data_IF_813329085768
#
_entry.id   IF_813329085768
#
_cell.length_a   1.000
_cell.length_b   1.000
_cell.length_c   1.000
_cell.angle_alpha   90.00
_cell.angle_beta   90.00
_cell.angle_gamma   90.00
#
_symmetry.space_group_name_H-M   'P 1'
#
loop_
_entity.id
_entity.type
_entity.pdbx_description
1 polymer ?
#
# COMPACT_ATOMS: atom_id res chain seq x y z
N UNK A 1 -22.33 -11.14 1.61
CA UNK A 1 -22.48 -12.35 2.75
C UNK A 1 -23.46 -12.33 3.83
N UNK A 2 -23.81 -12.97 4.31
CA UNK A 2 -25.25 -13.07 5.06
C UNK A 2 -24.31 -13.48 6.64
N UNK A 3 -25.05 -12.55 7.47
CA UNK A 3 -24.60 -13.56 8.77
C UNK A 3 -24.39 -14.67 8.78
N UNK A 4 -25.45 -15.52 8.98
CA UNK A 4 -25.59 -17.19 8.67
C UNK A 4 -24.34 -17.46 8.40
N UNK A 5 -23.99 -16.72 6.58
CA UNK A 5 -22.62 -17.16 6.34
C UNK A 5 -21.19 -17.00 6.89
N UNK A 6 -21.65 -16.13 7.30
CA UNK A 6 -20.31 -15.58 8.48
C UNK A 6 -20.12 -16.88 9.52
N UNK A 7 -21.59 -16.80 10.64
CA UNK A 7 -21.53 -17.95 11.23
C UNK A 7 -21.32 -19.35 11.05
N UNK A 8 -21.95 -19.29 10.09
CA UNK A 8 -21.60 -20.69 10.01
C UNK A 8 -19.81 -21.21 9.06
N UNK A 9 -19.52 -20.31 9.03
CA UNK A 9 -17.77 -20.53 8.40
C UNK A 9 -17.16 -20.33 9.56
N UNK A 10 -17.47 -19.47 11.08
CA UNK A 10 -16.73 -19.88 12.21
C UNK A 10 -17.23 -20.58 12.86
N UNK A 11 -18.10 -21.74 12.80
CA UNK A 11 -18.42 -22.71 13.80
C UNK A 11 -17.82 -24.06 13.21
N UNK A 12 -17.30 -24.12 12.08
CA UNK A 12 -16.47 -25.37 11.26
C UNK A 12 -15.27 -25.23 10.91
N UNK A 13 -14.62 -24.16 11.32
CA UNK A 13 -13.27 -24.27 11.72
C UNK A 13 -12.59 -23.82 13.41
N UNK A 14 -12.70 -24.93 14.19
CA UNK A 14 -11.40 -24.64 15.28
C UNK A 14 -10.57 -23.12 14.74
N UNK A 15 -10.84 -22.30 14.49
CA UNK A 15 -9.82 -21.26 14.19
C UNK A 15 -8.87 -21.11 15.44
N UNK A 16 -8.02 -21.75 15.52
CA UNK A 16 -6.73 -21.48 16.40
C UNK A 16 -5.89 -20.28 15.47
N UNK A 17 -6.35 -19.16 16.35
CA UNK A 17 -5.11 -18.02 15.76
C UNK A 17 -4.21 -18.15 15.79
N UNK A 18 -3.55 -19.01 14.57
CA UNK A 18 -1.97 -19.43 14.93
C UNK A 18 -1.64 -20.08 13.01
N UNK A 19 -3.43 -20.54 12.74
CA UNK A 19 -3.05 -21.54 11.53
C UNK A 19 -3.06 -20.84 10.12
N UNK A 20 -2.46 -21.07 9.09
CA UNK A 20 -2.38 -19.95 7.89
C UNK A 20 -3.89 -19.97 7.36
N UNK A 21 -4.89 -20.34 7.65
CA UNK A 21 -6.41 -20.64 7.65
C UNK A 21 -7.21 -19.09 8.30
N UNK A 22 -6.57 -19.21 9.40
CA UNK A 22 -7.17 -17.92 9.93
C UNK A 22 -7.15 -16.31 9.31
N UNK A 23 -5.66 -16.43 8.55
CA UNK A 23 -5.33 -15.67 8.35
C UNK A 23 -5.29 -14.97 6.67
N UNK A 24 -5.68 -16.24 5.79
CA UNK A 24 -6.58 -16.34 4.30
C UNK A 24 -7.65 -15.85 4.72
N UNK A 25 -8.37 -16.15 5.95
CA UNK A 25 -10.20 -15.72 6.48
C UNK A 25 -10.20 -14.47 6.39
N UNK A 26 -9.47 -13.47 7.64
CA UNK A 26 -9.55 -12.27 7.76
C UNK A 26 -8.73 -11.55 6.01
N UNK A 27 -8.18 -12.02 5.58
CA UNK A 27 -8.01 -11.45 4.20
C UNK A 27 -9.06 -11.36 3.11
N UNK A 28 -9.65 -12.54 3.21
CA UNK A 28 -11.33 -12.77 2.62
C UNK A 28 -12.54 -11.15 3.08
N UNK A 29 -12.16 -12.02 4.36
CA UNK A 29 -13.60 -10.87 4.95
C UNK A 29 -12.70 -9.54 4.24
N UNK A 30 -11.73 -8.94 4.47
CA UNK A 30 -11.25 -7.45 4.48
C UNK A 30 -11.39 -6.68 3.08
N UNK A 31 -11.12 -8.02 2.19
CA UNK A 31 -11.02 -7.58 0.25
C UNK A 31 -12.30 -7.64 0.20
N UNK A 32 -13.74 -8.06 0.81
CA UNK A 32 -14.74 -7.74 0.18
C UNK A 32 -15.97 -7.14 0.85
N UNK A 33 -15.10 -6.67 2.50
CA UNK A 33 -15.53 -4.95 2.88
C UNK A 33 -15.17 -4.24 2.02
N UNK A 34 -13.71 -4.22 1.49
CA UNK A 34 -13.38 -2.91 0.91
C UNK A 34 -13.89 -3.11 -0.34
N UNK A 35 -14.15 -4.31 -1.46
CA UNK A 35 -14.65 -4.16 -2.94
C UNK A 35 -15.09 -3.31 -3.34
N UNK A 36 -16.04 -2.17 -2.95
CA UNK A 36 -16.95 -1.10 -2.77
C UNK A 36 -16.15 -0.14 -3.01
N UNK A 37 -15.22 0.30 -2.27
CA UNK A 37 -14.40 1.23 -1.90
C UNK A 37 -12.75 1.44 -2.94
N UNK A 38 -12.41 0.14 -2.73
CA UNK A 38 -11.01 0.03 -3.46
C UNK A 38 -10.95 -1.31 -4.83
N UNK A 39 -11.15 -0.90 -6.39
CA UNK A 39 -10.75 -2.26 -7.05
C UNK A 39 -9.83 -2.30 -7.35
N UNK A 40 -9.32 -3.49 -6.64
CA UNK A 40 -8.03 -4.43 -6.87
C UNK A 40 -7.59 -5.15 -7.51
N UNK A 41 -8.84 -5.35 -8.39
CA UNK A 41 -8.42 -6.26 -8.90
C UNK A 41 -7.06 -7.31 -10.12
N UNK A 42 -6.89 -5.59 -10.60
CA UNK A 42 -5.61 -5.97 -11.73
C UNK A 42 -4.19 -5.73 -10.58
N UNK A 43 -4.37 -5.11 -9.29
CA UNK A 43 -3.46 -5.12 -8.80
C UNK A 43 -3.05 -6.46 -7.96
N UNK A 44 -3.72 -7.08 -7.35
CA UNK A 44 -3.66 -8.48 -7.21
C UNK A 44 -3.05 -9.49 -8.39
N UNK A 45 -3.59 -9.02 -9.79
CA UNK A 45 -2.91 -9.94 -10.77
C UNK A 45 -1.76 -9.57 -11.00
N UNK A 46 -1.14 -8.42 -10.69
CA UNK A 46 -0.07 -8.20 -10.87
C UNK A 46 0.98 -8.79 -9.80
N UNK A 47 0.46 -8.64 -8.49
CA UNK A 47 1.38 -8.89 -7.31
C UNK A 47 1.34 -10.38 -7.12
N UNK A 48 0.57 -11.04 -7.91
CA UNK A 48 0.69 -12.49 -8.07
C UNK A 48 1.54 -13.18 -8.92
N UNK A 49 1.56 -12.54 -10.01
CA UNK A 49 2.27 -12.57 -11.03
C UNK A 49 4.20 -12.26 -10.39
N UNK A 50 4.14 -11.33 -10.03
CA UNK A 50 5.58 -10.79 -9.43
C UNK A 50 6.32 -11.53 -8.59
N UNK A 51 5.41 -11.84 -7.42
CA UNK A 51 5.81 -13.29 -6.47
C UNK A 51 6.61 -14.33 -7.51
N UNK A 52 4.70 -14.78 -8.54
CA UNK A 52 5.85 -16.16 -8.90
C UNK A 52 6.96 -16.24 -10.03
N UNK A 53 7.00 -15.07 -10.41
CA UNK A 53 8.26 -14.68 -11.20
C UNK A 53 9.18 -14.55 -10.69
N UNK A 54 9.54 -13.80 -9.02
CA UNK A 54 10.40 -14.00 -8.23
C UNK A 54 11.24 -15.28 -7.76
N UNK A 55 9.76 -16.28 -7.37
CA UNK A 55 9.96 -17.43 -6.79
C UNK A 55 10.33 -18.25 -8.24
N UNK A 56 10.33 -18.50 -9.03
CA UNK A 56 10.67 -19.20 -10.13
C UNK A 56 12.15 -19.25 -10.45
N UNK A 57 12.57 -17.59 -10.15
CA UNK A 57 14.16 -17.72 -10.33
C UNK A 57 15.11 -17.43 -9.62
N UNK A 58 14.36 -16.74 -8.53
CA UNK A 58 15.28 -16.62 -7.27
C UNK A 58 14.55 -17.43 -6.19
N UNK A 59 14.41 -18.51 -5.92
CA UNK A 59 13.96 -19.02 -4.60
C UNK A 59 14.48 -18.46 -3.45
N UNK A 60 15.68 -19.00 -3.63
CA UNK A 60 16.47 -18.58 -2.40
C UNK A 60 16.23 -17.21 -1.67
N UNK A 61 16.62 -16.40 -2.37
CA UNK A 61 16.49 -15.30 -2.11
C UNK A 61 15.39 -14.60 -1.75
N UNK A 62 13.96 -14.95 -2.32
CA UNK A 62 12.63 -15.34 -1.42
C UNK A 62 12.61 -15.84 -0.69
N UNK A 63 12.81 -16.70 0.05
CA UNK A 63 12.89 -17.21 1.57
C UNK A 63 14.19 -16.84 2.29
N UNK A 64 15.46 -16.14 1.81
CA UNK A 64 16.00 -15.12 2.77
C UNK A 64 15.71 -14.11 2.90
N UNK A 65 14.86 -13.09 2.30
CA UNK A 65 13.98 -12.13 2.19
C UNK A 65 13.14 -12.17 3.04
N UNK A 66 12.00 -13.37 2.94
CA UNK A 66 11.43 -13.55 3.83
C UNK A 66 11.16 -14.29 5.37
N UNK A 67 12.35 -14.32 5.72
CA UNK A 67 12.97 -14.59 6.71
C UNK A 67 13.44 -13.55 7.42
N UNK A 68 14.18 -12.54 6.33
CA UNK A 68 14.90 -11.40 6.94
C UNK A 68 13.19 -10.30 8.31
N UNK A 69 12.45 -10.65 7.17
CA UNK A 69 11.23 -9.77 7.40
C UNK A 69 10.21 -10.33 8.86
N UNK A 70 10.27 -11.91 8.65
CA UNK A 70 9.44 -12.51 9.69
C UNK A 70 10.42 -12.90 11.46
N UNK A 71 11.86 -12.66 11.03
CA UNK A 71 12.70 -13.17 12.05
C UNK A 71 12.86 -11.79 13.08
N UNK A 72 12.87 -10.83 11.86
CA UNK A 72 13.00 -8.57 12.71
C UNK A 72 11.51 -8.47 13.24
N UNK A 73 10.67 -9.32 12.89
CA UNK A 73 9.08 -8.84 13.50
C UNK A 73 8.55 -7.95 12.64
N UNK A 74 8.81 -7.68 11.12
CA UNK A 74 8.34 -6.68 10.25
C UNK A 74 7.22 -6.65 9.76
N UNK A 75 7.19 -8.06 9.36
CA UNK A 75 5.56 -8.39 8.80
C UNK A 75 4.23 -8.28 9.63
N UNK A 76 5.10 -9.00 11.36
CA UNK A 76 3.77 -8.60 12.20
C UNK A 76 3.77 -6.94 12.86
N UNK A 77 4.31 -6.23 12.92
CA UNK A 77 4.52 -4.87 13.06
C UNK A 77 3.73 -4.29 11.73
N UNK A 78 3.88 -4.94 10.56
CA UNK A 78 2.96 -4.21 9.72
C UNK A 78 1.28 -4.36 9.51
N UNK A 79 1.05 -6.02 9.84
CA UNK A 79 -0.39 -6.03 10.50
C UNK A 79 -0.85 -5.38 11.54
N UNK A 80 0.25 -5.13 12.94
CA UNK A 80 -0.31 -3.93 13.76
C UNK A 80 -0.54 -2.96 13.67
N UNK A 81 0.49 -2.33 12.83
CA UNK A 81 -0.15 -0.88 12.27
C UNK A 81 -1.19 -0.60 10.96
N UNK A 82 -1.73 -1.49 10.26
CA UNK A 82 -2.19 -2.19 9.44
C UNK A 82 -3.88 -2.30 10.26
N UNK A 83 -3.64 -3.28 11.25
CA UNK A 83 -5.04 -3.23 11.83
C UNK A 83 -5.46 -1.49 12.68
N UNK A 84 -4.78 -1.21 13.38
CA UNK A 84 -4.87 0.10 13.90
C UNK A 84 -4.96 1.05 12.99
N UNK A 85 -4.52 1.61 11.87
CA UNK A 85 -4.79 2.36 10.92
C UNK A 85 -6.26 2.31 10.18
N UNK A 86 -6.93 0.93 10.30
CA UNK A 86 -8.36 0.12 9.71
C UNK A 86 -9.10 0.45 10.53
N UNK A 87 -8.63 0.53 11.86
CA UNK A 87 -9.73 1.01 12.80
C UNK A 87 -10.24 2.62 12.91
N UNK A 88 -9.06 3.15 12.40
CA UNK A 88 -9.22 4.43 12.67
C UNK A 88 -9.92 5.05 11.43
N UNK A 89 -9.94 4.47 10.56
CA UNK A 89 -10.15 4.47 9.10
C UNK A 89 -12.05 4.52 9.27
N UNK A 90 -12.22 3.30 9.89
CA UNK A 90 -13.71 2.91 10.19
C UNK A 90 -14.76 4.45 10.69
N UNK A 91 -13.43 5.29 11.65
CA UNK A 91 -14.50 6.23 12.24
C UNK A 91 -14.02 7.23 11.55
N UNK A 92 -13.08 7.31 10.64
CA UNK A 92 -13.00 8.46 9.81
C UNK A 92 -13.28 8.64 8.24
N UNK A 93 -13.86 7.55 7.75
CA UNK A 93 -14.21 7.12 6.60
C UNK A 93 -15.80 8.11 6.27
N UNK A 94 -16.93 8.11 7.23
CA UNK A 94 -18.45 8.67 7.35
C UNK A 94 -18.02 10.26 6.86
N UNK A 95 -16.91 10.57 7.78
CA UNK A 95 -16.69 12.20 7.09
C UNK A 95 -15.95 12.29 5.56
N UNK A 96 -15.22 11.52 5.26
CA UNK A 96 -14.64 11.35 3.65
C UNK A 96 -15.32 11.27 2.83
N UNK A 97 -16.87 10.95 3.01
CA UNK A 97 -18.11 9.74 1.51
C UNK A 97 -18.07 11.71 1.06
N UNK A 98 -17.94 12.64 1.08
CA UNK A 98 -17.78 13.61 -0.07
C UNK A 98 -16.98 13.12 -0.83
N UNK A 99 -15.74 13.30 -0.15
CA UNK A 99 -14.35 13.03 -1.20
C UNK A 99 -14.70 11.88 -1.82
N UNK A 100 -14.66 10.59 -1.01
CA UNK A 100 -15.28 9.67 -1.86
C UNK A 100 -15.93 9.35 -3.44
N UNK A 101 -17.29 10.53 -2.69
CA UNK A 101 -17.97 10.61 -3.82
C UNK A 101 -17.88 11.43 -5.04
N UNK A 102 -16.38 12.00 -5.22
CA UNK A 102 -16.12 12.51 -6.16
C UNK A 102 -15.54 11.54 -7.35
N UNK A 103 -14.76 10.64 -6.93
CA UNK A 103 -14.70 9.55 -7.74
C UNK A 103 -16.08 8.95 -8.77
N UNK A 104 -17.32 9.27 -8.79
CA UNK A 104 -18.68 9.59 -8.84
C UNK A 104 -19.19 10.26 -10.41
N UNK A 105 -18.49 11.28 -10.15
CA UNK A 105 -18.41 12.80 -10.73
C UNK A 105 -17.92 12.79 -12.17
N UNK A 106 -18.67 13.18 -13.15
CA UNK A 106 -17.72 13.29 -14.17
C UNK A 106 -16.77 15.28 -14.51
N UNK A 107 -15.78 15.34 -14.26
CA UNK A 107 -14.96 16.39 -13.74
C UNK A 107 -13.83 16.21 -13.70
N UNK A 108 -12.78 17.09 -13.64
CA UNK A 108 -11.45 17.73 -13.33
C UNK A 108 -11.52 17.74 -11.98
N UNK A 109 -11.22 16.38 -10.84
CA UNK A 109 -11.33 16.03 -9.59
C UNK A 109 -10.19 17.32 -8.78
N UNK A 110 -9.72 17.90 -9.83
CA UNK A 110 -8.40 19.18 -9.02
C UNK A 110 -9.06 20.30 -8.53
N UNK A 111 -9.81 20.74 -9.84
CA UNK A 111 -10.77 22.00 -9.92
C UNK A 111 -11.37 21.62 -8.97
N UNK A 112 -12.18 20.54 -8.30
CA UNK A 112 -13.39 20.49 -7.44
C UNK A 112 -13.07 20.59 -6.17
N UNK A 113 -11.21 20.00 -6.07
CA UNK A 113 -10.60 19.83 -4.67
C UNK A 113 -9.90 21.63 -4.41
N UNK A 114 -9.99 22.05 -5.25
CA UNK A 114 -9.11 23.89 -4.87
C UNK A 114 -10.52 24.90 -4.80
N UNK A 115 -11.60 24.17 -5.64
CA UNK A 115 -12.28 25.22 -5.84
C UNK A 115 -13.46 25.01 -4.88
N UNK A 116 -13.80 23.92 -3.68
CA UNK A 116 -14.68 23.29 -3.09
C UNK A 116 -14.03 23.26 -1.51
N UNK A 117 -14.99 23.69 -0.74
CA UNK A 117 -14.57 23.18 0.75
C UNK A 117 -15.22 22.10 1.19
N UNK A 118 -14.83 21.43 1.96
CA UNK A 118 -15.34 20.15 3.21
C UNK A 118 -15.95 20.50 4.21
N UNK A 119 -17.21 20.45 4.53
CA UNK A 119 -18.22 20.85 5.58
C UNK A 119 -18.53 19.55 6.55
N UNK A 120 -17.96 18.19 6.26
CA UNK A 120 -17.63 17.22 7.60
C UNK A 120 -16.95 17.09 8.00
N UNK A 121 -15.37 17.61 8.01
CA UNK A 121 -14.85 17.41 9.27
C UNK A 121 -13.88 18.89 8.96
N UNK A 122 -13.28 19.43 10.65
CA UNK A 122 -11.97 19.88 10.61
C UNK A 122 -10.45 19.70 10.55
N UNK A 123 -9.90 20.17 10.17
CA UNK A 123 -8.46 19.46 10.25
C UNK A 123 -7.92 18.48 11.45
N UNK A 124 -8.42 19.12 12.69
CA UNK A 124 -8.07 18.47 13.63
C UNK A 124 -8.54 16.40 13.61
N UNK A 125 -9.86 16.44 13.12
CA UNK A 125 -10.27 15.81 12.11
C UNK A 125 -9.59 14.48 12.01
N UNK A 126 -8.66 14.57 11.16
CA UNK A 126 -8.02 13.89 9.99
C UNK A 126 -6.43 13.85 10.71
N UNK A 127 -6.05 14.86 10.82
CA UNK A 127 -4.42 15.39 11.47
C UNK A 127 -3.57 14.36 11.53
N UNK A 128 -4.28 14.02 12.76
CA UNK A 128 -3.14 12.79 13.15
C UNK A 128 -3.23 11.32 12.31
N UNK A 129 -4.79 10.91 11.53
CA UNK A 129 -4.51 9.95 10.91
C UNK A 129 -3.88 10.33 9.50
N UNK A 130 -3.78 11.14 8.90
CA UNK A 130 -2.74 11.48 7.75
C UNK A 130 -1.60 11.20 8.27
N UNK A 131 -1.18 11.96 9.67
CA UNK A 131 0.39 11.18 10.08
C UNK A 131 0.91 10.20 10.25
N UNK A 132 -0.28 9.28 10.53
CA UNK A 132 0.17 7.74 11.10
C UNK A 132 0.14 6.92 9.86
N UNK A 133 -1.04 7.26 8.54
CA UNK A 133 -0.35 6.92 7.51
C UNK A 133 0.83 7.26 7.00
N UNK A 134 1.19 8.57 6.78
CA UNK A 134 2.54 8.42 5.97
C UNK A 134 3.41 7.68 6.98
N UNK A 135 3.38 8.05 8.06
CA UNK A 135 4.48 6.98 8.80
C UNK A 135 4.61 5.69 8.97
N UNK A 136 3.63 4.50 8.12
CA UNK A 136 3.40 3.39 8.19
C UNK A 136 3.71 3.36 7.16
N UNK A 137 2.96 3.55 6.00
CA UNK A 137 3.24 3.97 4.79
C UNK A 137 5.02 3.65 3.86
N UNK A 138 5.51 4.66 4.85
CA UNK A 138 7.13 4.96 4.86
C UNK A 138 7.50 3.98 5.53
N UNK A 139 7.09 3.11 5.97
CA UNK A 139 7.77 2.08 6.52
C UNK A 139 7.89 0.91 6.00
N UNK A 140 6.20 0.67 5.40
CA UNK A 140 6.40 -0.55 4.70
C UNK A 140 6.60 -0.43 2.96
N UNK A 141 6.85 0.83 2.91
CA UNK A 141 8.01 0.73 1.29
C UNK A 141 9.05 -0.49 1.37
N UNK A 142 9.51 -0.75 2.71
CA UNK A 142 10.49 -1.17 3.08
C UNK A 142 10.71 -2.90 2.13
N UNK A 143 9.22 -3.33 2.71
CA UNK A 143 9.37 -4.41 1.65
C UNK A 143 9.23 -4.25 -0.49
N UNK A 144 8.51 -3.36 -0.38
CA UNK A 144 8.59 -3.36 -1.77
C UNK A 144 10.11 -2.51 -2.54
N UNK A 145 10.89 -2.45 -1.97
CA UNK A 145 12.24 -1.82 -2.31
C UNK A 145 12.63 -2.79 -1.97
N UNK A 146 12.54 -4.12 -1.20
CA UNK A 146 13.27 -5.53 -1.16
C UNK A 146 12.96 -6.52 -2.18
N UNK A 147 11.22 -6.23 -2.79
CA UNK A 147 11.16 -7.25 -3.61
C UNK A 147 11.39 -6.50 -4.86
N UNK A 148 11.25 -5.29 -5.38
CA UNK A 148 12.52 -4.77 -6.59
C UNK A 148 13.29 -5.01 -6.43
N UNK A 149 14.43 -5.21 -5.46
CA UNK A 149 15.82 -5.54 -5.30
C UNK A 149 15.84 -6.72 -6.44
N UNK A 150 15.39 -7.41 -5.45
CA UNK A 150 15.41 -9.14 -5.35
C UNK A 150 14.33 -9.24 -6.78
N UNK A 151 13.53 -8.58 -7.43
CA UNK A 151 12.99 -8.77 -8.85
C UNK A 151 14.08 -8.23 -10.02
N UNK A 152 14.91 -6.64 -9.89
CA UNK A 152 15.86 -6.51 -10.82
C UNK A 152 17.05 -6.79 -10.61
N UNK A 153 17.73 -7.09 -9.73
CA UNK A 153 19.18 -7.29 -8.95
C UNK A 153 19.26 -9.01 -8.76
N UNK A 154 18.49 -9.32 -8.51
CA UNK A 154 18.66 -10.99 -8.19
C UNK A 154 19.39 -10.83 -6.79
N UNK A 155 19.29 -10.20 -5.75
CA UNK A 155 19.42 -10.03 -4.64
C UNK A 155 18.85 -9.01 -3.66
N UNK A 156 18.00 -9.04 -2.26
CA UNK A 156 17.38 -7.92 -1.91
C UNK A 156 18.03 -6.37 -1.37
N UNK A 157 19.71 -7.45 -1.09
CA UNK A 157 20.26 -6.60 -0.32
C UNK A 157 20.61 -5.00 -1.24
N UNK A 158 20.66 -6.05 -2.45
CA UNK A 158 21.45 -4.88 -3.50
C UNK A 158 20.71 -3.75 -3.84
N UNK A 159 20.83 -2.12 -3.06
CA UNK A 159 19.83 -1.14 -3.72
C UNK A 159 20.59 -0.37 -5.09
N UNK A 160 19.18 0.08 -6.25
CA UNK A 160 19.49 1.02 -7.03
C UNK A 160 20.72 1.84 -6.28
N UNK A 161 21.18 2.55 -7.45
CA UNK A 161 21.91 3.80 -7.43
C UNK A 161 21.06 5.01 -7.39
N UNK A 162 21.37 5.45 -6.31
CA UNK A 162 20.67 6.91 -5.85
C UNK A 162 21.66 8.01 -5.36
N UNK A 163 21.10 9.10 -5.74
CA UNK A 163 21.89 10.24 -5.18
C UNK A 163 22.46 10.28 -4.06
N UNK A 164 22.41 9.22 -2.88
CA UNK A 164 22.54 9.57 -1.74
C UNK A 164 23.48 8.10 -1.32
N UNK A 165 24.33 7.36 -2.72
CA UNK A 165 25.12 6.40 -2.99
C UNK A 165 24.71 4.99 -1.46
N UNK A 166 23.41 5.28 -1.41
CA UNK A 166 22.89 4.27 -0.41
C UNK A 166 22.99 2.63 -1.45
N UNK A 167 24.18 1.75 -1.37
CA UNK A 167 24.37 0.41 -1.91
C UNK A 167 23.66 -0.56 -1.02
N UNK A 168 23.48 -0.45 -0.07
CA UNK A 168 23.10 -1.61 0.81
C UNK A 168 21.72 -1.63 1.55
N UNK A 169 20.30 -2.41 1.59
CA UNK A 169 19.26 -2.74 2.03
C UNK A 169 19.02 -2.17 4.01
N UNK A 170 20.56 -2.51 4.38
CA UNK A 170 20.17 -2.40 5.80
C UNK A 170 20.50 -0.93 5.81
N UNK A 171 21.62 -0.46 5.36
CA UNK A 171 21.21 0.93 5.18
C UNK A 171 20.04 2.22 5.14
N UNK A 172 19.21 1.17 3.97
CA UNK A 172 18.25 1.93 3.63
C UNK A 172 16.95 1.81 4.71
N UNK A 173 17.08 0.54 5.94
CA UNK A 173 16.17 0.66 6.80
C UNK A 173 16.81 1.50 7.87
N UNK A 174 17.64 1.88 8.28
CA UNK A 174 17.95 3.01 8.72
C UNK A 174 17.47 4.68 8.88
N UNK A 175 17.55 4.92 7.34
CA UNK A 175 16.85 6.19 6.58
C UNK A 175 15.39 6.82 7.74
N UNK A 176 15.68 7.86 7.71
CA UNK A 176 14.16 8.59 8.06
C UNK A 176 13.09 8.08 6.98
N UNK A 177 12.10 8.08 7.66
CA UNK A 177 10.84 8.40 7.04
C UNK A 177 10.61 8.70 5.29
N UNK A 178 10.79 10.30 5.66
CA UNK A 178 11.27 11.18 4.29
C UNK A 178 12.02 11.15 3.52
N UNK A 179 13.07 10.12 3.89
CA UNK A 179 13.76 9.97 2.86
C UNK A 179 13.96 8.48 2.57
N UNK A 180 12.97 7.48 3.09
CA UNK A 180 12.56 6.55 2.33
C UNK A 180 11.98 6.26 1.02
N UNK A 181 11.14 7.61 1.19
CA UNK A 181 10.22 8.35 0.48
C UNK A 181 10.59 8.14 -0.86
N UNK A 182 11.80 8.52 -0.99
CA UNK A 182 13.14 9.24 -2.33
C UNK A 182 13.00 7.78 -3.20
N UNK A 183 13.13 6.59 -2.74
CA UNK A 183 13.77 5.45 -3.25
C UNK A 183 12.23 4.80 -4.05
N UNK A 184 11.39 5.53 -4.15
CA UNK A 184 10.05 5.15 -4.69
C UNK A 184 9.91 6.29 -6.09
N UNK A 185 9.98 5.70 -7.38
CA UNK A 185 9.83 6.17 -8.38
C UNK A 185 8.73 6.06 -9.63
N UNK A 186 8.04 5.15 -9.23
CA UNK A 186 7.20 4.37 -9.83
C UNK A 186 7.48 3.90 -11.48
N UNK A 187 9.25 3.01 -10.95
CA UNK A 187 9.42 2.64 -12.40
C UNK A 187 9.76 1.47 -12.56
N UNK A 188 9.61 0.64 -11.15
CA UNK A 188 9.83 -0.39 -10.68
C UNK A 188 8.97 -1.38 -10.38
N UNK A 189 9.26 -3.03 -11.06
CA UNK A 189 7.59 -3.72 -10.61
C UNK A 189 6.56 -3.25 -9.78
N UNK A 190 7.40 -3.19 -8.19
CA UNK A 190 6.25 -3.36 -7.44
C UNK A 190 5.93 -2.07 -6.40
N UNK A 191 7.07 -0.99 -7.14
CA UNK A 191 6.91 0.22 -7.29
C UNK A 191 5.99 1.01 -7.87
N UNK A 192 5.55 0.92 -9.24
CA UNK A 192 4.68 1.45 -10.11
C UNK A 192 3.53 1.62 -9.87
N UNK A 193 3.11 0.93 -8.77
CA UNK A 193 1.27 0.87 -8.35
C UNK A 193 0.99 1.50 -7.33
N UNK A 194 2.16 2.00 -6.65
CA UNK A 194 2.03 3.15 -5.47
C UNK A 194 1.68 4.25 -6.02
N UNK A 195 0.33 5.15 -6.30
CA UNK A 195 0.15 6.59 -6.60
C UNK A 195 0.71 7.40 -5.06
N UNK A 196 1.75 8.30 -5.39
CA UNK A 196 2.22 9.05 -4.97
C UNK A 196 1.27 10.29 -4.54
N UNK A 197 0.68 9.58 -2.99
CA UNK A 197 -0.28 10.69 -2.32
C UNK A 197 0.82 11.02 -0.92
N UNK A 198 1.58 11.11 -0.72
CA UNK A 198 2.20 11.35 0.37
C UNK A 198 2.84 12.60 0.50
N UNK A 199 2.13 13.83 0.41
CA UNK A 199 3.41 15.23 1.14
C UNK A 199 3.73 14.80 2.43
N UNK A 200 5.32 14.76 1.82
CA UNK A 200 6.07 15.15 3.39
C UNK A 200 6.48 16.55 3.90
N UNK A 201 6.12 17.39 3.44
CA UNK A 201 5.82 19.17 3.98
C UNK A 201 4.74 19.27 4.79
N UNK A 202 3.30 18.69 4.27
CA UNK A 202 2.27 18.74 5.58
C UNK A 202 2.43 17.92 6.55
N UNK A 203 2.94 16.75 6.23
CA UNK A 203 3.18 15.98 7.36
C UNK A 203 4.39 16.33 8.14
N UNK A 204 5.42 17.03 8.07
CA UNK A 204 5.95 17.22 8.81
C UNK A 204 6.19 18.87 9.60
N UNK A 205 4.64 19.60 9.33
CA UNK A 205 4.43 21.02 9.61
C UNK A 205 3.21 20.07 10.17
N UNK A 206 2.33 19.32 10.09
CA UNK A 206 1.55 19.08 11.53
C UNK A 206 2.14 17.92 12.38
N UNK A 207 3.17 17.41 12.18
CA UNK A 207 4.12 17.06 13.48
C UNK A 207 4.67 18.02 14.02
N UNK A 208 5.09 18.94 13.53
CA UNK A 208 5.37 20.17 14.60
C UNK A 208 4.59 21.52 14.54
N UNK A 209 3.09 20.73 14.44
CA UNK A 209 2.65 22.15 14.76
C UNK A 209 3.13 23.58 13.98
N UNK A 210 3.70 23.49 12.96
CA UNK A 210 3.94 24.81 12.04
C UNK A 210 3.35 24.99 10.65
N UNK A 211 1.75 25.40 10.83
CA UNK A 211 0.86 25.65 9.91
C UNK A 211 -0.05 26.64 10.49
N UNK A 212 -0.37 27.08 9.25
CA UNK A 212 -1.24 28.42 9.70
C UNK A 212 -2.80 27.63 8.34
N UNK A 213 -4.19 28.01 9.09
CA UNK A 213 -5.48 27.55 8.92
C UNK A 213 -6.25 28.54 8.27
N UNK A 214 -6.53 28.99 7.32
CA UNK A 214 -7.35 29.66 7.08
C UNK A 214 -8.69 29.38 6.71
N UNK A 215 -9.71 29.70 7.76
CA UNK A 215 -11.01 28.66 8.08
C UNK A 215 -12.04 29.29 6.91
N UNK A 216 -11.83 30.58 6.67
CA UNK A 216 -13.14 31.10 5.47
C UNK A 216 -12.74 30.12 4.21
N UNK A 217 -11.13 30.38 3.49
CA UNK A 217 -11.31 29.44 2.32
C UNK A 217 -10.68 28.07 2.31
N UNK A 218 -10.86 27.80 3.59
CA UNK A 218 -9.94 25.99 4.42
C UNK A 218 -9.04 25.99 3.53
N UNK A 219 -7.67 26.55 3.43
CA UNK A 219 -6.42 26.51 3.36
C UNK A 219 -5.54 26.52 4.14
N UNK A 220 -4.78 25.71 4.22
CA UNK A 220 -3.63 25.19 5.26
C UNK A 220 -2.27 25.30 4.24
N UNK A 221 -1.88 26.42 5.62
CA UNK A 221 -0.48 27.27 5.15
C UNK A 221 0.44 26.45 5.59
N UNK A 222 2.14 25.86 5.23
CA UNK A 222 2.86 25.47 5.57
C UNK A 222 4.08 25.67 4.58
N UNK A 223 5.35 25.37 5.40
CA UNK A 223 6.58 26.07 5.02
C UNK A 223 7.39 24.66 4.36
N UNK A 224 8.19 24.66 3.41
CA UNK A 224 8.40 23.50 2.67
C UNK A 224 10.07 23.11 2.97
N UNK A 225 10.96 23.77 4.12
CA UNK A 225 12.19 23.89 4.59
C UNK A 225 12.09 23.56 6.18
N UNK A 226 12.88 23.14 6.81
CA UNK A 226 12.96 23.01 8.42
C UNK A 226 14.16 24.64 9.12
N UNK A 227 14.46 24.74 7.70
CA UNK A 227 15.71 25.94 7.60
C UNK A 227 14.91 27.27 7.66
N UNK A 228 14.83 28.36 9.30
CA UNK A 228 14.44 29.29 8.62
C UNK A 228 14.62 30.60 7.54
N UNK A 229 15.72 30.27 7.39
CA UNK A 229 16.50 30.66 6.14
C UNK A 229 15.84 31.09 4.79
N UNK A 230 15.32 29.53 4.73
CA UNK A 230 14.73 29.36 3.06
C UNK A 230 13.28 28.80 3.53
N UNK A 231 12.58 29.60 4.26
CA UNK A 231 11.22 29.38 3.98
C UNK A 231 10.17 29.66 2.71
N UNK A 232 10.16 28.53 1.82
CA UNK A 232 9.27 28.33 0.44
C UNK A 232 7.43 27.97 1.58
N UNK A 233 7.18 28.88 1.07
CA UNK A 233 5.67 28.83 1.82
C UNK A 233 4.40 27.79 0.08
N UNK A 234 4.36 26.91 0.68
CA UNK A 234 3.05 26.01 0.24
C UNK A 234 1.74 26.34 0.73
N UNK A 235 0.79 25.79 0.26
CA UNK A 235 -0.42 25.54 0.62
C UNK A 235 -0.81 24.54 -0.33
N UNK A 236 -1.96 23.87 0.86
CA UNK A 236 -3.05 22.52 0.05
C UNK A 236 -4.29 22.98 0.98
N UNK A 237 -5.54 22.69 -0.04
CA UNK A 237 -6.72 22.89 0.84
C UNK A 237 -7.31 21.74 1.43
N UNK A 238 -8.12 21.91 2.58
CA UNK A 238 -8.72 21.05 3.16
C UNK A 238 -9.02 19.45 2.67
N UNK A 239 -10.04 19.76 1.59
CA UNK A 239 -10.60 19.24 0.33
C UNK A 239 -9.33 18.26 0.16
N UNK A 240 -8.23 18.84 -0.75
CA UNK A 240 -6.95 18.12 -0.99
C UNK A 240 -6.56 17.07 -0.21
N UNK A 241 -6.13 17.89 0.90
CA UNK A 241 -5.89 16.95 2.12
C UNK A 241 -6.67 15.71 2.27
N UNK A 242 -7.40 15.55 2.27
CA UNK A 242 -8.81 14.75 2.69
C UNK A 242 -8.51 13.83 1.41
N UNK A 243 -8.52 13.91 0.22
CA UNK A 243 -8.08 13.42 -0.95
C UNK A 243 -6.94 12.20 -1.05
N UNK A 244 -5.77 13.14 -0.02
CA UNK A 244 -4.33 12.45 -0.17
C UNK A 244 -4.53 11.32 0.66
N UNK A 245 -5.26 11.72 1.99
CA UNK A 245 -5.63 10.90 2.93
C UNK A 245 -6.23 9.61 2.56
N UNK A 246 -7.29 9.95 1.79
CA UNK A 246 -8.01 8.96 1.57
C UNK A 246 -7.33 7.64 0.18
N UNK A 247 -6.82 8.47 -0.17
CA UNK A 247 -5.57 7.44 -1.15
C UNK A 247 -4.60 6.97 -0.54
N UNK A 248 -3.94 7.36 0.39
CA UNK A 248 -3.02 6.98 1.29
C UNK A 248 -3.71 5.68 1.89
N UNK A 249 -4.80 5.29 2.22
CA UNK A 249 -5.44 4.13 2.86
C UNK A 249 -5.23 3.39 1.65
N UNK A 250 -5.71 4.06 0.80
CA UNK A 250 -6.09 2.74 -0.70
C UNK A 250 -5.14 2.16 -0.87
N UNK A 251 -3.56 3.01 -0.37
CA UNK A 251 -2.33 2.58 -0.48
C UNK A 251 -2.00 1.40 0.45
N UNK A 252 -2.66 1.49 2.08
CA UNK A 252 -2.05 1.12 2.88
C UNK A 252 -2.89 -0.61 2.40
N UNK A 253 -4.55 -0.65 2.04
CA UNK A 253 -4.65 -1.72 1.72
C UNK A 253 -4.25 -2.56 0.81
N UNK A 254 -3.29 -2.10 -0.45
CA UNK A 254 -2.95 -2.44 -1.42
C UNK A 254 -1.37 -3.36 -0.84
N UNK A 255 -1.06 -2.58 0.24
CA UNK A 255 -0.27 -2.84 1.58
C UNK A 255 -0.10 -4.01 2.09
N UNK A 256 -1.54 -4.22 2.52
CA UNK A 256 -2.01 -5.61 3.47
C UNK A 256 -2.24 -6.45 2.30
N UNK A 257 -2.90 -6.37 1.20
CA UNK A 257 -3.03 -7.27 0.19
C UNK A 257 -1.56 -8.04 -0.40
N UNK A 258 -0.41 -7.26 -0.35
CA UNK A 258 0.93 -7.43 -0.70
C UNK A 258 1.68 -8.58 0.28
N UNK A 259 1.57 -8.17 1.51
CA UNK A 259 1.94 -9.01 2.21
C UNK A 259 1.17 -9.55 3.05
N UNK A 260 -0.13 -10.32 3.00
CA UNK A 260 -1.20 -11.21 2.32
C UNK A 260 -0.24 -12.22 1.23
N UNK A 261 -0.26 -11.95 0.03
CA UNK A 261 0.57 -12.63 -1.19
C UNK A 261 2.18 -13.05 -0.57
N UNK A 262 2.97 -12.21 -0.19
CA UNK A 262 4.35 -12.86 0.28
C UNK A 262 4.11 -14.13 0.96
N UNK A 263 3.04 -14.07 2.40
CA UNK A 263 2.99 -15.11 2.90
C UNK A 263 2.13 -16.13 2.48
N UNK A 264 1.48 -15.84 1.76
CA UNK A 264 0.89 -16.80 0.66
C UNK A 264 2.13 -17.65 -0.57
N UNK A 265 2.51 -17.05 -0.72
CA UNK A 265 3.93 -17.54 -1.88
C UNK A 265 5.02 -18.32 -0.98
N UNK A 266 5.17 -17.61 0.32
CA UNK A 266 5.81 -18.84 1.24
C UNK A 266 5.09 -19.98 1.58
N UNK A 267 4.13 -20.20 2.29
CA UNK A 267 3.18 -21.43 3.06
C UNK A 267 2.23 -22.23 1.29
N UNK A 268 2.19 -21.55 0.60
CA UNK A 268 1.94 -22.48 -0.98
C UNK A 268 3.00 -23.78 -1.11
N UNK A 269 4.09 -23.76 -0.63
CA UNK A 269 5.01 -24.75 -0.19
C UNK A 269 4.83 -25.76 0.32
N UNK A 270 3.98 -25.54 1.88
CA UNK A 270 3.98 -26.75 2.81
C UNK A 270 2.49 -27.88 3.35
N UNK A 271 1.89 -27.03 2.00
CA UNK A 271 0.44 -28.16 1.92
C UNK A 271 0.28 -29.00 0.98
N UNK A 272 0.64 -29.76 0.47
CA UNK A 272 0.22 -31.29 0.04
C UNK A 272 -1.52 -31.15 -0.02
N UNK A 273 -2.40 -30.49 0.46
CA UNK A 273 -3.86 -30.61 0.63
C UNK A 273 -4.21 -29.37 -0.66
N UNK A 274 -4.18 -29.92 -1.32
CA UNK A 274 -4.91 -29.47 -2.51
C UNK A 274 -6.19 -30.42 -3.16
N UNK A 275 -7.69 -29.74 -2.82
CA UNK A 275 -9.03 -30.32 -3.48
C UNK A 275 -9.91 -29.45 -3.23
N UNK A 276 -9.84 -28.89 -2.28
CA UNK A 276 -11.27 -28.24 -1.74
C UNK A 276 -11.75 -26.86 -1.42
N UNK A 277 -10.36 -25.92 -1.64
CA UNK A 277 -10.22 -24.68 -1.72
C UNK A 277 -10.31 -24.08 -3.21
N UNK A 278 -10.57 -24.53 -3.91
CA UNK A 278 -10.94 -23.86 -5.45
C UNK A 278 -12.36 -23.61 -5.82
N UNK A 279 -13.14 -23.69 -5.58
CA UNK A 279 -14.70 -24.04 -5.36
C UNK A 279 -15.21 -22.15 -5.24
N UNK A 280 -14.17 -21.24 -4.26
CA UNK A 280 -14.55 -19.84 -4.26
C UNK A 280 -13.45 -18.94 -4.58
N UNK A 281 -12.52 -19.85 -5.32
CA UNK A 281 -11.47 -19.39 -6.10
C UNK A 281 -11.37 -19.05 -7.58
N UNK A 282 -12.99 -19.20 -7.66
CA UNK A 282 -13.13 -18.85 -9.44
C UNK A 282 -13.06 -17.46 -9.66
N UNK A 283 -11.97 -16.47 -10.09
CA UNK A 283 -11.59 -16.76 -11.12
C UNK A 283 -10.06 -16.60 -11.12
N UNK A 284 -9.81 -18.21 -11.47
CA UNK A 284 -8.37 -18.80 -11.99
C UNK A 284 -8.57 -18.80 -13.50
N UNK A 285 -8.60 -17.83 -14.11
CA UNK A 285 -7.99 -16.91 -15.02
C UNK A 285 -6.69 -16.49 -15.71
N UNK A 286 -5.90 -16.93 -14.80
CA UNK A 286 -4.50 -17.14 -15.60
C UNK A 286 -4.58 -17.34 -17.09
N UNK A 287 -5.01 -16.12 -17.49
CA UNK A 287 -4.87 -16.13 -18.45
C UNK A 287 -3.54 -15.85 -18.97
N UNK A 288 -2.68 -16.74 -19.32
CA UNK A 288 -1.40 -16.45 -19.70
C UNK A 288 -1.06 -15.97 -20.54
N UNK A 289 -0.23 -14.08 -20.29
CA UNK A 289 0.25 -12.91 -20.78
C UNK A 289 0.32 -14.03 -22.20
N UNK A 290 -0.14 -13.53 -23.54
CA UNK A 290 0.00 -14.32 -24.89
C UNK A 290 1.30 -13.43 -25.18
N UNK A 291 2.31 -14.26 -25.95
CA UNK A 291 3.42 -13.74 -26.32
C UNK A 291 3.49 -12.61 -27.17
N UNK A 292 2.81 -12.16 -27.35
CA UNK A 292 2.40 -10.80 -28.06
C UNK A 292 1.87 -9.28 -27.01
N UNK A 293 0.89 -9.94 -25.97
CA UNK A 293 0.39 -9.32 -24.97
C UNK A 293 1.70 -8.39 -24.02
N UNK A 294 1.34 -7.04 -23.74
CA UNK A 294 2.26 -5.83 -22.82
C UNK A 294 1.81 -6.96 -21.95
N UNK A 295 3.65 -7.01 -21.68
CA UNK A 295 4.34 -7.43 -20.11
C UNK A 295 4.06 -7.04 -19.37
N UNK A 296 3.05 -8.03 -17.83
CA UNK A 296 2.83 -7.99 -16.85
C UNK A 296 3.62 -7.19 -16.01
N UNK A 297 4.99 -7.65 -16.26
CA UNK A 297 6.46 -6.93 -15.57
C UNK A 297 6.74 -5.28 -15.67
N UNK A 298 5.59 -4.58 -16.29
CA UNK A 298 5.16 -3.27 -16.42
C UNK A 298 6.39 -2.63 -17.07
N UNK A 299 7.54 -3.51 -18.04
CA UNK A 299 8.61 -2.54 -18.67
C UNK A 299 8.45 -2.49 -19.95
N UNK A 300 6.68 -2.12 -20.08
CA UNK A 300 5.63 -1.54 -21.80
C UNK A 300 6.50 -2.50 -22.95
N UNK A 301 7.44 -3.14 -22.86
CA UNK A 301 7.89 -4.46 -23.94
C UNK A 301 6.82 -5.48 -23.99
N UNK A 302 6.47 -6.27 -25.21
CA UNK A 302 5.99 -7.62 -25.66
C UNK A 302 6.31 -8.60 -24.12
N UNK A 303 5.53 -9.49 -23.91
CA UNK A 303 5.91 -10.89 -23.03
C UNK A 303 6.99 -11.58 -23.44
N UNK A 304 6.98 -12.08 -25.07
CA UNK A 304 8.32 -12.75 -25.11
C UNK A 304 9.52 -11.91 -25.32
N UNK A 305 9.65 -10.52 -24.78
CA UNK A 305 10.66 -9.46 -25.21
C UNK A 305 11.50 -9.42 -23.47
N UNK A 306 9.93 -9.94 -22.97
CA UNK A 306 10.47 -9.17 -21.08
C UNK A 306 10.51 -10.82 -20.28
N UNK A 307 9.59 -11.56 -19.95
CA UNK A 307 9.37 -12.28 -19.22
C UNK A 307 8.98 -13.58 -19.69
N UNK A 308 8.72 -13.83 -20.97
CA UNK A 308 8.65 -14.65 -22.02
C UNK A 308 9.45 -15.78 -22.52
#
# INVERSE_FOLDING_TARGET
MTIKELNSYFKNENCLIGSNNAYQFVYKVNNRIFSPVHDNTEYKKKMRYGLSLIKNTNAEGFEELFSFFSDSNLLYNFDKKFNSLFNDFVNVFPYLIPIFGLKFYDGDINSMLCGYGITTLSIEDIKSFYIDLYETLTEMLSLVIALNNLMHRNDYRIMVSNPRKISDFSNFISLSKGNKKKFINSNEFFDCTFKDSMESNIRNAFGHNDYEFRGSTQEIIYNTSGNLNDRREQSMFLAELCYNTLNMFLSLLNFYFLVYYVRRTKYAVTNSLSSHISELDLEDSSEKAGRNDKCPCGSGEKYKKCCG
#
